data_IF_490124104775
#
_entry.id   IF_490124104775
#
_cell.length_a   1.000
_cell.length_b   1.000
_cell.length_c   1.000
_cell.angle_alpha   90.00
_cell.angle_beta   90.00
_cell.angle_gamma   90.00
#
_symmetry.space_group_name_H-M   'P 1'
#
loop_
_entity.id
_entity.type
_entity.pdbx_description
1 polymer ?
#
# COMPACT_ATOMS: atom_id res chain seq x y z
N UNK A 1 11.21 6.76 18.40
CA UNK A 1 11.67 5.61 17.86
C UNK A 1 11.41 5.23 16.74
N UNK A 2 12.33 4.63 16.18
CA UNK A 2 12.13 4.11 14.84
C UNK A 2 11.83 2.01 15.01
N UNK A 3 11.07 1.43 14.46
CA UNK A 3 11.26 0.08 14.83
C UNK A 3 12.32 -0.93 14.83
N UNK A 4 13.43 -0.65 13.96
CA UNK A 4 14.73 -1.24 13.74
C UNK A 4 15.64 -0.86 15.26
N UNK A 5 15.33 0.30 15.55
CA UNK A 5 16.15 0.67 16.98
C UNK A 5 15.76 -0.30 17.52
N UNK A 6 14.37 -1.04 17.78
CA UNK A 6 14.29 -1.99 19.15
C UNK A 6 15.30 -3.14 18.74
N UNK A 7 16.13 -3.61 19.53
CA UNK A 7 16.48 -5.44 19.50
C UNK A 7 15.57 -6.29 19.35
N UNK A 8 16.40 -6.95 18.46
CA UNK A 8 15.09 -8.23 17.85
C UNK A 8 14.42 -9.07 18.95
N UNK A 9 15.27 -8.89 19.86
CA UNK A 9 15.15 -10.41 21.00
C UNK A 9 13.81 -9.13 21.89
N UNK A 10 13.95 -7.80 22.09
CA UNK A 10 13.03 -7.16 22.69
C UNK A 10 11.73 -6.89 21.91
N UNK A 11 11.85 -6.93 20.43
CA UNK A 11 10.62 -6.70 19.75
C UNK A 11 9.98 -8.11 19.74
N UNK A 12 10.49 -9.19 19.68
CA UNK A 12 9.60 -10.37 19.69
C UNK A 12 9.05 -10.55 21.73
N UNK A 13 9.91 -10.68 22.04
CA UNK A 13 9.18 -10.22 23.59
C UNK A 13 7.77 -9.28 23.75
N UNK A 14 8.11 -8.08 23.02
CA UNK A 14 7.05 -7.02 23.15
C UNK A 14 5.73 -7.48 21.95
N UNK A 15 6.34 -7.93 20.71
CA UNK A 15 5.15 -8.81 19.81
C UNK A 15 4.45 -10.09 20.53
N UNK A 16 5.03 -10.60 21.34
CA UNK A 16 4.21 -11.85 22.00
C UNK A 16 3.48 -11.80 23.86
N UNK A 17 3.77 -10.23 23.20
CA UNK A 17 3.33 -9.85 25.26
C UNK A 17 2.02 -8.46 24.63
N UNK A 18 2.40 -7.67 25.10
CA UNK A 18 1.65 -6.34 24.98
C UNK A 18 1.48 -5.83 23.81
N UNK A 19 2.06 -5.95 22.94
CA UNK A 19 2.46 -6.22 20.95
C UNK A 19 3.28 -4.75 20.81
N UNK A 20 3.15 -4.12 19.77
CA UNK A 20 3.87 -2.91 19.49
C UNK A 20 3.14 -1.98 18.81
N UNK A 21 3.40 -0.90 19.15
CA UNK A 21 2.54 -0.03 18.55
C UNK A 21 3.30 0.59 17.09
N UNK A 22 2.76 0.90 16.09
CA UNK A 22 3.18 1.46 14.85
C UNK A 22 2.42 2.47 14.02
N UNK A 23 3.17 3.47 13.72
CA UNK A 23 2.32 4.51 13.00
C UNK A 23 2.40 4.31 11.25
N UNK A 24 1.68 4.52 10.86
CA UNK A 24 1.87 3.95 9.35
C UNK A 24 0.75 5.11 8.61
N UNK A 25 1.39 6.38 8.14
CA UNK A 25 0.35 7.24 7.85
C UNK A 25 -0.46 7.84 8.72
N UNK A 26 -1.66 7.99 8.52
CA UNK A 26 -2.81 8.33 9.46
C UNK A 26 -3.12 7.72 10.81
N UNK A 27 -2.53 6.54 10.43
CA UNK A 27 -3.20 5.55 11.24
C UNK A 27 -1.97 5.18 12.32
N UNK A 28 -2.04 4.78 13.83
CA UNK A 28 -1.88 4.05 15.10
C UNK A 28 -2.19 2.50 14.63
N UNK A 29 -1.05 1.53 14.82
CA UNK A 29 -1.68 0.27 14.94
C UNK A 29 -1.01 -0.28 15.85
N UNK A 30 -1.89 -1.05 16.52
CA UNK A 30 -1.05 -1.99 17.77
C UNK A 30 -1.18 -3.72 16.89
N UNK A 31 0.38 -4.04 16.56
CA UNK A 31 0.47 -5.61 16.21
C UNK A 31 0.75 -6.33 17.23
N UNK A 32 0.49 -7.38 17.27
CA UNK A 32 0.63 -9.06 18.19
C UNK A 32 1.36 -10.24 17.27
N UNK A 33 2.09 -10.86 18.05
CA UNK A 33 2.23 -11.98 17.10
C UNK A 33 3.15 -12.64 18.15
N UNK A 34 2.99 -13.85 18.38
CA UNK A 34 4.14 -14.78 18.67
C UNK A 34 4.71 -15.91 17.97
N UNK A 35 4.36 -14.93 16.18
CA UNK A 35 5.10 -15.41 14.82
C UNK A 35 6.87 -15.18 14.93
N UNK A 36 7.78 -15.92 14.95
CA UNK A 36 9.10 -15.16 14.66
C UNK A 36 8.69 -15.03 13.11
N UNK A 37 8.56 -15.18 12.22
CA UNK A 37 8.23 -14.91 10.63
C UNK A 37 7.70 -13.19 10.54
N UNK A 38 6.50 -13.10 11.36
CA UNK A 38 5.78 -11.73 11.68
C UNK A 38 6.79 -10.80 12.27
N UNK A 39 7.68 -11.28 12.98
CA UNK A 39 8.61 -9.99 13.88
C UNK A 39 10.06 -9.89 12.69
N UNK A 40 10.14 -10.85 11.75
CA UNK A 40 10.91 -10.82 10.91
C UNK A 40 10.91 -9.82 10.01
N UNK A 41 9.38 -10.43 9.05
CA UNK A 41 8.90 -9.26 8.69
C UNK A 41 8.76 -7.74 8.62
N UNK A 42 7.93 -7.55 10.11
CA UNK A 42 8.54 -6.16 10.36
C UNK A 42 9.33 -5.31 10.43
N UNK A 43 10.54 -6.13 11.42
CA UNK A 43 12.11 -5.45 11.53
C UNK A 43 12.11 -5.41 9.34
N UNK A 44 12.04 -6.58 8.46
CA UNK A 44 12.57 -6.17 7.15
C UNK A 44 11.66 -5.09 6.00
N UNK A 45 10.61 -4.85 6.66
CA UNK A 45 9.79 -3.85 5.87
C UNK A 45 9.32 -2.65 6.44
N UNK A 46 9.36 -2.78 7.64
CA UNK A 46 8.49 -1.64 8.47
C UNK A 46 9.67 -0.92 9.64
N UNK A 47 11.01 -1.75 9.58
CA UNK A 47 12.02 -1.15 10.38
C UNK A 47 11.91 0.74 10.22
N UNK A 48 11.53 1.28 9.41
CA UNK A 48 11.97 2.41 9.19
C UNK A 48 10.83 3.85 10.20
N UNK A 49 9.34 3.22 10.21
CA UNK A 49 8.38 3.56 10.86
C UNK A 49 8.84 3.37 12.51
N UNK A 50 7.66 4.87 12.78
CA UNK A 50 7.73 5.09 13.95
C UNK A 50 7.06 4.18 15.35
N UNK A 51 8.02 3.61 16.12
CA UNK A 51 7.09 2.77 17.16
C UNK A 51 6.72 4.01 18.34
N UNK A 52 5.54 3.51 18.99
CA UNK A 52 4.86 4.72 20.28
C UNK A 52 5.45 3.66 21.33
N UNK A 53 5.14 4.44 22.49
CA UNK A 53 5.37 3.91 23.98
C UNK A 53 4.05 3.09 24.67
N UNK A 54 3.80 1.77 24.80
CA UNK A 54 2.58 0.90 24.99
C UNK A 54 1.56 2.30 26.26
N UNK A 55 2.73 2.82 27.24
CA UNK A 55 1.72 3.56 28.34
C UNK A 55 1.27 4.70 27.81
N UNK A 56 1.22 5.05 26.72
CA UNK A 56 0.57 6.41 26.10
C UNK A 56 -0.42 6.32 24.98
N UNK A 57 -0.05 5.12 23.94
CA UNK A 57 -0.57 4.99 23.10
C UNK A 57 -1.94 4.18 22.62
N UNK A 58 -3.08 5.17 22.45
CA UNK A 58 -4.17 4.81 21.54
C UNK A 58 -3.47 4.23 19.90
N UNK A 59 -4.34 3.34 19.77
CA UNK A 59 -3.83 2.32 18.54
C UNK A 59 -6.03 2.74 18.07
N UNK A 60 -5.87 2.68 16.49
CA UNK A 60 -7.04 2.74 15.38
C UNK A 60 -7.60 1.36 15.26
N UNK A 61 -6.44 0.45 15.06
CA UNK A 61 -6.64 -1.13 14.79
C UNK A 61 -5.88 -2.02 15.77
N UNK A 62 -6.49 -2.75 16.51
CA UNK A 62 -5.66 -4.11 17.50
C UNK A 62 -5.04 -5.30 16.67
N UNK A 63 -4.35 -5.36 16.19
CA UNK A 63 -4.53 -6.79 15.17
C UNK A 63 -3.27 -7.83 15.74
N UNK A 64 -4.10 -8.69 15.49
CA UNK A 64 -3.19 -10.44 16.23
C UNK A 64 -2.76 -11.33 15.41
N UNK A 65 -1.75 -12.12 15.19
CA UNK A 65 -1.26 -12.83 14.19
C UNK A 65 -0.90 -14.08 15.34
N UNK A 66 -1.53 -15.03 14.83
CA UNK A 66 -1.34 -16.33 15.94
C UNK A 66 -1.92 -17.69 15.65
N UNK A 67 -1.22 -18.84 15.50
CA UNK A 67 -1.67 -20.22 15.17
C UNK A 67 -2.75 -20.39 16.16
N UNK A 68 -4.16 -21.06 15.23
CA UNK A 68 -5.56 -21.25 15.97
C UNK A 68 -5.36 -22.23 17.06
N UNK A 69 -4.50 -23.37 17.01
CA UNK A 69 -4.66 -24.17 18.35
C UNK A 69 -2.55 -24.47 18.18
N UNK A 70 -2.51 -25.10 19.32
CA UNK A 70 -1.13 -24.98 19.45
C UNK A 70 -0.38 -26.68 19.46
N UNK A 71 -1.78 -27.24 18.93
CA UNK A 71 -1.28 -29.01 18.70
C UNK A 71 -1.14 -29.15 17.39
N UNK A 72 -1.92 -27.96 16.09
CA UNK A 72 -2.21 -28.38 14.68
C UNK A 72 -0.95 -27.88 14.02
N UNK A 73 0.26 -27.55 15.27
CA UNK A 73 1.38 -26.83 15.08
C UNK A 73 2.30 -27.58 14.19
N UNK A 74 2.47 -28.82 14.43
CA UNK A 74 3.13 -30.15 13.90
C UNK A 74 2.35 -30.87 12.24
N UNK A 75 0.78 -30.91 12.54
CA UNK A 75 -0.06 -31.06 11.06
C UNK A 75 -0.43 -30.03 10.20
N UNK A 76 -0.08 -29.35 9.17
CA UNK A 76 -0.73 -28.33 9.00
C UNK A 76 -0.56 -27.14 9.31
N UNK A 77 0.59 -26.60 9.44
CA UNK A 77 0.66 -24.62 10.39
C UNK A 77 0.05 -24.08 9.57
N UNK A 78 -1.17 -23.03 10.27
CA UNK A 78 -1.95 -22.62 9.81
C UNK A 78 -2.04 -21.14 10.82
N UNK A 79 -2.19 -19.89 10.08
CA UNK A 79 -2.37 -19.31 11.36
C UNK A 79 -3.65 -18.00 10.98
N UNK A 80 -4.30 -17.34 12.22
CA UNK A 80 -5.15 -16.68 12.10
C UNK A 80 -4.76 -15.39 12.14
N UNK A 81 -5.90 -14.37 11.44
CA UNK A 81 -5.68 -12.88 11.81
C UNK A 81 -6.98 -12.48 12.64
N UNK A 82 -6.66 -11.78 13.87
CA UNK A 82 -7.66 -11.24 14.50
C UNK A 82 -7.32 -9.64 14.71
N UNK A 83 -8.89 -9.12 14.22
CA UNK A 83 -9.34 -7.52 14.60
C UNK A 83 -9.99 -7.48 15.82
N UNK A 84 -9.42 -6.83 17.31
CA UNK A 84 -9.63 -6.60 17.99
C UNK A 84 -10.76 -7.74 18.59
N UNK A 85 -10.08 -9.11 18.40
CA UNK A 85 -10.61 -10.20 19.11
C UNK A 85 -11.46 -10.89 18.01
N UNK A 86 -11.95 -10.32 17.36
CA UNK A 86 -12.75 -11.20 16.18
C UNK A 86 -11.60 -11.66 14.70
N UNK A 87 -12.41 -12.49 14.66
CA UNK A 87 -11.70 -13.55 13.07
C UNK A 87 -12.06 -13.01 11.93
N UNK A 88 -11.76 -11.96 11.30
CA UNK A 88 -12.53 -11.88 9.78
C UNK A 88 -12.29 -13.00 8.13
N UNK A 89 -11.26 -13.58 8.89
CA UNK A 89 -10.57 -14.54 7.66
C UNK A 89 -11.11 -15.77 8.15
N UNK A 90 -10.63 -16.75 6.98
CA UNK A 90 -10.62 -18.41 7.44
C UNK A 90 -9.08 -18.36 8.00
N UNK A 91 -8.22 -19.32 8.72
CA UNK A 91 -6.69 -19.37 8.77
C UNK A 91 -6.30 -19.37 7.56
N UNK A 92 -4.81 -19.09 7.78
CA UNK A 92 -4.35 -19.14 6.22
C UNK A 92 -3.05 -20.23 6.59
N UNK A 93 -2.03 -20.56 5.71
CA UNK A 93 -0.82 -21.21 5.88
C UNK A 93 0.05 -20.45 6.59
N UNK A 94 0.81 -21.49 7.67
CA UNK A 94 1.82 -20.17 8.45
C UNK A 94 2.59 -19.50 7.67
N UNK A 95 2.92 -19.59 6.55
CA UNK A 95 3.86 -19.45 5.81
C UNK A 95 3.56 -17.94 4.59
N UNK A 96 2.13 -17.77 4.89
CA UNK A 96 1.20 -16.57 3.99
C UNK A 96 1.13 -15.80 5.86
N UNK A 97 2.16 -15.69 6.76
CA UNK A 97 1.55 -15.12 8.03
C UNK A 97 1.99 -13.64 7.42
N UNK A 98 3.03 -13.28 7.16
CA UNK A 98 2.87 -11.74 6.71
C UNK A 98 2.32 -11.12 5.86
N UNK A 99 2.19 -12.09 4.27
CA UNK A 99 0.61 -11.70 3.57
C UNK A 99 -0.21 -11.29 4.24
N UNK A 100 -0.82 -12.30 5.19
CA UNK A 100 -2.09 -12.25 5.70
C UNK A 100 -1.97 -11.19 6.46
N UNK A 101 -1.02 -10.41 7.17
CA UNK A 101 -0.61 -9.47 8.02
C UNK A 101 -1.07 -8.24 7.30
N UNK A 102 -0.60 -8.13 5.83
CA UNK A 102 -0.18 -6.91 4.86
C UNK A 102 -1.94 -6.78 4.49
N UNK A 103 -2.48 -8.24 4.12
CA UNK A 103 -4.27 -8.23 3.90
C UNK A 103 -4.89 -7.53 4.43
N UNK A 104 -4.68 -8.02 5.87
CA UNK A 104 -5.95 -7.92 7.48
C UNK A 104 -6.07 -6.14 7.77
N UNK A 105 -4.54 -5.52 7.70
CA UNK A 105 -4.31 -4.45 7.47
C UNK A 105 -4.80 -3.51 6.49
N UNK A 106 -4.93 -3.64 5.35
CA UNK A 106 -5.33 -3.04 4.13
C UNK A 106 -7.26 -3.35 4.93
N UNK A 107 -7.48 -4.38 5.01
CA UNK A 107 -9.22 -4.59 5.40
C UNK A 107 -9.29 -3.59 6.51
N UNK A 108 -8.47 -3.71 7.39
CA UNK A 108 -8.86 -2.64 8.68
C UNK A 108 -9.16 -0.91 8.47
N UNK A 109 -8.38 -0.63 7.34
CA UNK A 109 -8.24 0.50 6.83
C UNK A 109 -9.62 0.75 5.58
N UNK A 110 -9.97 -0.14 4.93
CA UNK A 110 -11.26 0.05 3.66
C UNK A 110 -12.78 -0.25 4.56
N UNK A 111 -12.54 -0.82 5.94
CA UNK A 111 -13.54 -1.20 6.71
C UNK A 111 -13.81 -0.25 7.77
N UNK A 112 -13.33 0.79 8.02
CA UNK A 112 -13.38 1.30 9.14
C UNK A 112 -13.55 3.07 8.64
N UNK A 113 -11.91 3.17 7.97
CA UNK A 113 -11.57 4.68 7.82
C UNK A 113 -12.48 5.52 6.79
N UNK A 114 -13.81 6.05 7.07
CA UNK A 114 -14.72 6.31 6.79
C UNK A 114 -15.04 8.17 6.17
N UNK A 115 -13.77 8.55 7.50
CA UNK A 115 -13.01 9.77 7.08
C UNK A 115 -12.56 10.52 5.91
N UNK A 116 -12.13 9.36 5.25
CA UNK A 116 -11.47 9.07 3.94
C UNK A 116 -12.15 9.03 2.82
N UNK A 117 -12.45 9.31 1.56
CA UNK A 117 -12.96 8.47 0.22
C UNK A 117 -11.97 7.37 -0.41
N UNK A 118 -12.13 6.22 0.29
CA UNK A 118 -10.86 5.52 -0.25
C UNK A 118 -11.14 4.84 -1.52
N UNK A 119 -10.45 4.86 -2.48
CA UNK A 119 -10.16 3.92 -3.66
C UNK A 119 -9.16 2.82 -3.75
N UNK A 120 -9.95 1.73 -4.47
CA UNK A 120 -8.94 1.16 -4.84
C UNK A 120 -7.42 1.34 -5.78
N UNK A 121 -6.82 1.80 -5.88
CA UNK A 121 -5.36 2.65 -6.86
C UNK A 121 -4.39 2.68 -5.53
N UNK A 122 -2.83 2.41 -6.45
CA UNK A 122 -1.87 2.68 -6.37
C UNK A 122 -1.89 4.18 -5.69
N UNK A 123 -0.68 5.27 -5.47
CA UNK A 123 -0.54 6.59 -5.62
C UNK A 123 1.00 7.00 -5.39
N UNK A 124 1.40 7.56 -6.21
CA UNK A 124 3.17 7.88 -6.13
C UNK A 124 3.20 9.97 -5.91
N UNK A 125 3.87 10.47 -5.83
CA UNK A 125 3.92 11.61 -5.41
C UNK A 125 4.92 12.83 -6.15
N UNK A 126 5.34 13.35 -6.85
CA UNK A 126 6.48 14.64 -6.98
C UNK A 126 6.19 15.64 -6.82
N UNK A 127 6.90 16.46 -6.67
CA UNK A 127 6.80 17.84 -6.46
C UNK A 127 5.64 18.46 -5.93
N UNK A 128 4.93 17.48 -4.73
CA UNK A 128 3.87 18.15 -4.21
C UNK A 128 2.64 17.47 -4.82
N UNK A 129 2.56 16.90 -6.23
CA UNK A 129 1.40 16.71 -7.09
C UNK A 129 1.46 14.97 -7.15
N UNK A 130 0.44 14.38 -6.81
CA UNK A 130 -0.05 12.81 -6.59
C UNK A 130 -0.94 12.59 -8.27
N UNK A 131 0.59 11.47 -8.53
CA UNK A 131 -0.16 10.84 -9.42
C UNK A 131 -1.64 9.27 -9.14
N UNK A 132 -2.75 9.04 -9.39
CA UNK A 132 -3.35 8.34 -8.93
C UNK A 132 -3.48 7.00 -9.94
N UNK A 133 -3.06 5.96 -9.51
CA UNK A 133 -2.75 4.47 -10.83
C UNK A 133 -4.14 3.67 -10.49
N UNK A 134 -5.07 3.97 -10.86
CA UNK A 134 -5.90 2.74 -10.47
C UNK A 134 -6.23 2.52 -11.89
N UNK A 135 -6.17 0.43 -11.39
CA UNK A 135 -5.63 -0.09 -12.94
C UNK A 135 -7.02 -1.52 -12.37
N UNK A 136 -7.42 -2.63 -13.47
CA UNK A 136 -7.52 -3.88 -13.06
C UNK A 136 -6.48 -4.50 -12.18
N UNK A 137 -6.95 -5.62 -11.88
CA UNK A 137 -5.75 -6.39 -11.54
C UNK A 137 -4.81 -7.65 -12.82
N UNK A 138 -3.48 -7.67 -12.63
CA UNK A 138 -2.62 -7.83 -13.68
C UNK A 138 -2.47 -6.66 -14.53
N UNK A 139 -3.13 -5.07 -14.50
CA UNK A 139 -2.61 -3.98 -15.31
C UNK A 139 -0.87 -3.88 -15.57
N UNK A 140 0.14 -4.14 -14.26
CA UNK A 140 1.38 -3.44 -14.39
C UNK A 140 1.56 -2.62 -13.14
N UNK A 141 0.31 -2.72 -12.33
CA UNK A 141 0.25 -1.41 -11.39
C UNK A 141 1.44 -1.29 -9.98
N UNK A 142 0.97 -1.93 -9.45
CA UNK A 142 2.16 -2.31 -8.63
C UNK A 142 3.71 -2.40 -8.79
N UNK A 143 3.82 -2.99 -9.94
CA UNK A 143 5.69 -2.79 -10.57
C UNK A 143 5.70 -1.75 -11.16
N UNK A 144 4.22 -0.76 -12.48
CA UNK A 144 5.21 0.69 -12.17
C UNK A 144 5.33 1.25 -10.83
N UNK A 145 4.53 1.13 -10.19
CA UNK A 145 4.42 2.06 -8.45
C UNK A 145 5.95 2.31 -8.36
N UNK A 146 6.35 0.75 -8.30
CA UNK A 146 7.55 0.36 -7.51
C UNK A 146 8.77 0.78 -8.40
N UNK A 147 8.55 0.68 -9.85
CA UNK A 147 9.34 1.61 -10.39
C UNK A 147 9.43 3.02 -10.37
N UNK A 148 8.44 3.55 -10.32
CA UNK A 148 8.55 5.26 -10.07
C UNK A 148 8.84 5.86 -8.57
N UNK A 149 8.94 4.52 -7.71
CA UNK A 149 9.28 4.95 -5.98
C UNK A 149 10.58 4.50 -6.29
N UNK A 150 11.28 3.64 -7.05
CA UNK A 150 12.75 3.57 -7.02
C UNK A 150 13.59 4.11 -7.78
N UNK A 151 12.85 5.44 -9.05
CA UNK A 151 13.13 6.35 -9.63
C UNK A 151 13.17 7.50 -8.59
N UNK A 152 12.59 8.14 -7.63
CA UNK A 152 12.61 9.03 -6.72
C UNK A 152 11.36 9.82 -6.82
N UNK A 153 10.13 8.74 -6.91
CA UNK A 153 9.12 9.17 -6.85
C UNK A 153 8.49 9.09 -5.04
N UNK A 154 7.97 9.86 -4.56
CA UNK A 154 7.40 9.77 -2.88
C UNK A 154 6.24 8.42 -3.13
N UNK A 155 6.25 7.42 -2.52
CA UNK A 155 5.47 6.80 -2.12
C UNK A 155 3.98 6.76 -1.19
N UNK A 156 2.78 7.15 -2.14
CA UNK A 156 1.87 7.41 -0.98
C UNK A 156 0.89 6.40 -0.41
N UNK A 157 0.87 5.44 -1.31
CA UNK A 157 0.37 4.05 -1.43
C UNK A 157 0.06 2.78 -2.57
N UNK A 158 0.24 1.91 -2.46
CA UNK A 158 0.34 0.71 -3.72
C UNK A 158 -1.00 0.62 -3.43
N UNK A 159 -1.77 0.22 -2.88
CA UNK A 159 -2.91 -0.48 -2.99
C UNK A 159 -4.54 0.70 -2.64
N UNK A 160 -4.17 1.59 -1.44
CA UNK A 160 -5.55 2.05 -1.28
C UNK A 160 -5.31 3.96 -1.02
N UNK A 161 -5.89 4.50 -2.10
CA UNK A 161 -5.46 5.92 -2.07
C UNK A 161 -6.59 6.83 -1.06
N UNK A 162 -6.59 7.23 -0.41
CA UNK A 162 -6.97 7.77 0.83
C UNK A 162 -7.41 9.89 0.10
N UNK A 163 -8.13 9.66 0.11
CA UNK A 163 -8.64 10.96 -0.19
C UNK A 163 -9.28 11.87 0.89
N UNK A 164 -8.64 12.76 1.64
CA UNK A 164 -9.11 13.21 2.44
C UNK A 164 -10.81 14.34 1.93
N UNK A 165 -11.75 13.47 3.07
CA UNK A 165 -13.17 14.37 2.34
C UNK A 165 -13.38 15.96 2.46
N UNK A 166 -12.79 16.78 3.52
CA UNK A 166 -13.09 18.08 3.36
C UNK A 166 -11.99 18.83 2.78
N UNK A 167 -10.40 18.32 2.51
CA UNK A 167 -9.30 19.17 1.96
C UNK A 167 -9.35 18.47 0.50
N UNK A 168 -9.55 17.42 0.03
CA UNK A 168 -9.13 16.60 -1.00
C UNK A 168 -7.86 16.82 -1.60
N UNK A 169 -7.45 16.29 -0.72
CA UNK A 169 -5.81 15.90 -0.49
C UNK A 169 -5.75 14.39 -0.27
N UNK A 170 -4.55 13.62 -0.54
CA UNK A 170 -4.16 12.31 -0.89
C UNK A 170 -3.29 12.68 0.66
N UNK A 171 -3.93 11.49 1.38
CA UNK A 171 -2.82 10.83 2.91
C UNK A 171 -2.27 10.06 2.76
N UNK A 172 -0.67 9.93 2.90
CA UNK A 172 0.03 8.99 2.82
C UNK A 172 -0.11 7.76 3.40
N UNK A 173 -0.16 6.54 3.03
CA UNK A 173 -0.12 4.98 3.96
C UNK A 173 0.65 4.35 2.87
N UNK A 174 2.33 4.75 3.34
CA UNK A 174 3.64 4.61 2.45
C UNK A 174 4.14 2.68 2.77
N UNK A 175 2.88 1.77 2.81
CA UNK A 175 2.98 0.44 3.10
C UNK A 175 3.92 0.04 2.18
N UNK A 176 4.45 -1.81 2.12
CA UNK A 176 5.44 -2.14 1.51
C UNK A 176 4.53 -2.26 0.01
N UNK A 177 4.85 -2.56 -0.76
CA UNK A 177 4.66 -2.97 -2.52
C UNK A 177 4.63 -4.26 -2.38
N UNK A 178 2.75 -4.80 -3.03
CA UNK A 178 3.13 -6.18 -3.50
C UNK A 178 3.46 -6.23 -4.55
N UNK A 179 4.52 -7.19 -4.40
CA UNK A 179 5.18 -7.81 -6.03
C UNK A 179 4.50 -8.88 -6.29
N UNK A 180 4.05 -9.26 -7.71
CA UNK A 180 3.56 -10.33 -7.93
C UNK A 180 4.15 -11.16 -8.71
N UNK A 181 4.45 -12.41 -8.98
CA UNK A 181 5.19 -13.41 -9.80
C UNK A 181 6.06 -12.82 -10.42
N UNK A 182 6.04 -12.91 -11.86
CA UNK A 182 7.23 -12.15 -12.82
C UNK A 182 7.74 -10.66 -12.06
N UNK A 183 6.61 -9.70 -11.72
CA UNK A 183 7.33 -8.36 -10.83
C UNK A 183 7.97 -8.44 -10.58
N UNK A 184 8.28 -9.15 -9.36
CA UNK A 184 9.72 -9.95 -8.35
C UNK A 184 10.70 -9.74 -8.78
N UNK A 185 11.30 -10.54 -10.14
CA UNK A 185 12.10 -10.30 -10.73
C UNK A 185 12.50 -9.28 -11.73
N UNK A 186 11.53 -8.60 -12.39
CA UNK A 186 11.43 -7.37 -13.12
C UNK A 186 12.40 -6.15 -12.48
N UNK A 187 11.56 -6.40 -10.98
CA UNK A 187 11.85 -5.26 -9.80
C UNK A 187 13.06 -5.08 -9.31
N UNK A 188 13.75 -5.97 -9.07
CA UNK A 188 15.19 -6.94 -8.82
C UNK A 188 16.27 -6.84 -9.81
N UNK A 189 16.10 -7.07 -11.15
CA UNK A 189 16.49 -6.16 -12.23
C UNK A 189 16.79 -4.80 -12.29
N UNK A 190 15.32 -4.34 -12.22
CA UNK A 190 15.43 -2.27 -12.20
C UNK A 190 16.14 -1.65 -11.62
N UNK A 191 15.92 -2.26 -10.12
CA UNK A 191 16.51 -1.80 -9.10
C UNK A 191 17.48 -2.90 -8.30
N UNK A 192 18.81 -3.26 -8.47
CA UNK A 192 19.42 -4.47 -7.50
C UNK A 192 19.87 -4.39 -5.63
N UNK A 193 19.41 -2.49 -5.62
CA UNK A 193 19.32 -2.29 -4.37
C UNK A 193 17.98 -2.25 -3.70
N UNK A 194 17.23 -2.36 -4.01
CA UNK A 194 15.50 -2.81 -3.94
C UNK A 194 15.67 -3.87 -3.01
N UNK A 195 15.27 -3.51 -1.47
CA UNK A 195 15.05 -4.78 -0.39
C UNK A 195 13.48 -5.43 -1.13
N UNK A 196 13.64 -6.63 -1.52
CA UNK A 196 12.20 -7.56 -1.68
C UNK A 196 12.35 -8.50 -0.30
N UNK A 197 11.45 -8.96 0.14
CA UNK A 197 11.41 -10.19 1.31
C UNK A 197 11.30 -11.38 0.23
N UNK A 198 11.67 -12.68 1.03
CA UNK A 198 11.33 -13.97 0.79
C UNK A 198 9.91 -13.94 0.18
N UNK A 199 10.00 -14.41 -0.96
CA UNK A 199 8.60 -15.06 -1.74
C UNK A 199 7.68 -15.94 -0.58
N UNK A 200 6.80 -15.74 -0.87
CA UNK A 200 5.59 -16.72 -0.22
C UNK A 200 4.65 -17.44 -1.60
N UNK A 201 4.66 -18.42 -1.71
CA UNK A 201 4.00 -19.59 -2.66
C UNK A 201 2.40 -19.71 -2.28
N UNK A 202 1.79 -20.45 -3.15
CA UNK A 202 0.88 -20.88 -3.34
C UNK A 202 -0.43 -19.66 -2.62
N UNK A 203 -0.13 -18.64 -2.76
CA UNK A 203 -1.20 -17.81 -2.09
C UNK A 203 -2.55 -17.75 -3.02
N UNK A 204 -3.43 -17.28 -3.02
CA UNK A 204 -4.41 -16.75 -3.99
C UNK A 204 -4.75 -16.12 -4.74
N UNK A 205 -2.93 -15.44 -4.88
CA UNK A 205 -2.76 -14.55 -5.90
C UNK A 205 -1.86 -14.93 -6.30
N UNK A 206 -0.87 -16.27 -6.45
CA UNK A 206 0.55 -16.43 -7.05
C UNK A 206 1.50 -16.57 -6.13
N UNK A 207 2.56 -16.22 -6.68
CA UNK A 207 3.61 -15.91 -5.65
C UNK A 207 3.59 -14.49 -5.29
N UNK A 208 4.00 -13.96 -3.77
CA UNK A 208 4.11 -12.73 -3.38
C UNK A 208 4.84 -12.30 -2.38
N UNK A 209 5.68 -11.14 -2.76
CA UNK A 209 6.93 -10.62 -2.43
C UNK A 209 6.73 -9.20 -1.77
N UNK A 210 7.31 -9.13 -1.07
CA UNK A 210 6.88 -7.14 -0.53
C UNK A 210 7.96 -6.65 -0.97
N UNK A 211 8.09 -5.19 -1.71
CA UNK A 211 9.59 -4.12 -1.57
C UNK A 211 9.07 -3.73 0.30
N UNK A 212 9.86 -3.34 0.56
CA UNK A 212 10.13 -2.55 1.21
C UNK A 212 10.48 -0.85 1.02
N UNK A 213 8.99 -0.19 1.53
CA UNK A 213 9.11 1.75 1.00
C UNK A 213 10.09 2.43 1.01
N UNK A 214 10.59 3.03 0.16
CA UNK A 214 11.41 4.37 0.60
C UNK A 214 11.63 4.85 1.80
N UNK A 215 12.76 5.36 2.45
CA UNK A 215 12.95 5.86 4.01
C UNK A 215 12.26 7.29 3.48
N UNK A 216 12.63 7.98 2.68
CA UNK A 216 11.89 9.13 2.06
C UNK A 216 10.64 9.25 1.90
N UNK A 217 9.94 8.18 1.91
CA UNK A 217 8.43 7.79 1.87
C UNK A 217 7.79 7.62 3.09
N UNK A 218 8.46 7.05 3.70
CA UNK A 218 8.20 6.60 5.23
C UNK A 218 8.44 8.01 6.28
N UNK A 219 9.59 8.67 5.90
CA UNK A 219 9.77 9.97 6.90
C UNK A 219 8.50 11.01 5.96
N UNK A 220 8.76 11.04 5.28
CA UNK A 220 6.80 12.39 5.00
C UNK A 220 6.12 11.54 4.66
N UNK A 221 5.60 10.62 5.42
CA UNK A 221 4.50 9.71 5.70
C UNK A 221 3.41 11.19 6.16
N UNK A 222 3.51 11.69 6.52
CA UNK A 222 2.36 12.89 7.23
C UNK A 222 2.23 13.80 6.61
N UNK A 223 2.80 13.75 5.28
CA UNK A 223 2.48 15.18 4.04
C UNK A 223 1.88 14.49 3.39
N UNK A 224 0.06 15.13 3.09
CA UNK A 224 -0.39 15.32 2.52
C UNK A 224 -0.18 15.85 1.04
N UNK A 225 -0.88 15.05 -0.31
CA UNK A 225 -0.20 15.55 -1.18
C UNK A 225 -1.73 15.88 -2.51
N UNK A 226 -1.43 16.77 -3.16
CA UNK A 226 -2.66 17.25 -4.00
C UNK A 226 -2.93 16.39 -5.10
N UNK A 227 -3.87 15.93 -5.21
CA UNK A 227 -4.38 15.13 -6.73
C UNK A 227 -3.93 16.11 -7.62
N UNK A 228 -3.02 15.73 -8.70
CA UNK A 228 -2.69 16.14 -9.98
C UNK A 228 -3.44 15.52 -11.21
N UNK A 229 -3.04 13.93 -10.96
CA UNK A 229 -3.55 13.16 -11.95
C UNK A 229 -4.37 11.70 -11.68
N UNK A 230 -4.80 11.51 -12.70
CA UNK A 230 -5.96 9.96 -12.58
C UNK A 230 -5.26 9.36 -13.92
N UNK A 231 -3.98 8.78 -13.91
CA UNK A 231 -3.41 7.83 -14.95
C UNK A 231 -3.60 5.98 -15.46
N UNK A 232 -4.35 5.43 -16.28
CA UNK A 232 -4.99 4.47 -16.11
C UNK A 232 -3.55 3.65 -16.60
N UNK A 233 -2.99 2.75 -15.65
CA UNK A 233 -1.56 2.10 -16.53
C UNK A 233 -1.79 0.68 -17.20
N UNK A 234 -1.22 0.43 -18.29
CA UNK A 234 -1.56 -1.06 -18.69
C UNK A 234 0.35 -1.31 -19.43
N UNK A 235 0.66 -2.49 -18.51
CA UNK A 235 1.37 -3.23 -19.51
C UNK A 235 1.22 -3.69 -20.22
N UNK A 236 1.90 -3.52 -21.67
CA UNK A 236 1.78 -4.44 -22.75
C UNK A 236 2.89 -4.94 -23.58
N UNK A 237 3.23 -6.05 -23.72
CA UNK A 237 4.64 -6.37 -24.18
C UNK A 237 4.71 -5.92 -25.55
N UNK A 238 6.38 -5.34 -25.65
CA UNK A 238 6.86 -4.44 -26.76
C UNK A 238 5.85 -3.48 -27.18
N UNK A 239 5.22 -2.71 -26.30
CA UNK A 239 4.39 -1.45 -26.80
C UNK A 239 4.93 -0.68 -26.70
N UNK A 240 4.65 0.94 -27.64
CA UNK A 240 5.37 1.57 -27.35
C UNK A 240 4.85 2.63 -26.10
N UNK A 241 5.62 2.72 -25.74
CA UNK A 241 5.16 3.90 -24.36
C UNK A 241 4.32 5.31 -24.50
N UNK A 242 2.88 5.93 -24.70
CA UNK A 242 1.88 6.42 -24.96
C UNK A 242 1.28 6.69 -23.62
N UNK A 243 0.99 8.11 -23.87
CA UNK A 243 0.26 8.65 -22.79
C UNK A 243 -1.08 9.24 -23.78
N UNK A 244 -2.39 9.11 -23.57
CA UNK A 244 -3.98 9.61 -24.13
C UNK A 244 -4.40 10.05 -23.37
N UNK A 245 -5.26 11.33 -23.53
CA UNK A 245 -6.30 11.99 -22.30
C UNK A 245 -7.29 10.61 -22.58
N UNK A 246 -8.11 10.82 -21.16
CA UNK A 246 -8.78 9.74 -20.94
C UNK A 246 -10.12 11.01 -20.58
N UNK A 247 -11.37 10.39 -20.57
CA UNK A 247 -12.52 11.12 -20.69
C UNK A 247 -13.02 11.08 -18.81
N UNK A 248 -12.94 12.35 -18.27
CA UNK A 248 -13.54 12.78 -16.87
C UNK A 248 -14.72 11.51 -16.70
N UNK A 249 -15.33 11.61 -17.14
CA UNK A 249 -16.84 11.17 -16.98
C UNK A 249 -16.38 10.06 -16.78
N UNK A 250 -15.71 9.09 -17.37
CA UNK A 250 -15.66 7.49 -17.88
C UNK A 250 -14.54 7.27 -16.69
N UNK A 251 -13.61 8.05 -16.36
CA UNK A 251 -12.66 8.24 -15.31
C UNK A 251 -13.31 8.23 -13.75
N UNK A 252 -14.15 8.96 -13.35
CA UNK A 252 -15.20 9.48 -11.89
C UNK A 252 -16.03 7.70 -12.22
N UNK A 253 -16.24 7.26 -13.28
CA UNK A 253 -17.37 6.34 -13.29
C UNK A 253 -16.36 5.00 -12.90
N UNK A 254 -15.49 4.85 -13.24
CA UNK A 254 -14.28 3.76 -12.98
C UNK A 254 -13.97 4.44 -11.25
N UNK A 255 -13.57 5.32 -10.72
CA UNK A 255 -13.26 5.16 -9.56
C UNK A 255 -14.22 5.14 -8.67
N UNK A 256 -15.55 5.35 -8.93
CA UNK A 256 -16.40 5.54 -8.28
C UNK A 256 -16.74 3.69 -8.26
N UNK A 257 -16.94 2.90 -8.68
CA UNK A 257 -16.63 1.64 -9.26
C UNK A 257 -16.15 0.70 -8.07
N UNK A 258 -14.80 1.47 -8.17
CA UNK A 258 -13.43 0.79 -7.18
C UNK A 258 -13.39 1.14 -5.74
N UNK A 259 -14.09 2.40 -5.25
CA UNK A 259 -13.71 2.37 -4.40
C UNK A 259 -14.83 1.75 -2.89
N UNK A 260 -13.99 1.64 -2.34
CA UNK A 260 -14.73 0.61 -0.86
C UNK A 260 -15.84 1.28 -0.03
N UNK A 261 -15.65 2.26 -0.14
CA UNK A 261 -17.01 2.62 0.98
C UNK A 261 -17.47 3.87 -0.17
N UNK A 262 -17.59 4.05 -1.39
CA UNK A 262 -18.69 5.23 -1.88
C UNK A 262 -19.77 5.07 -2.03
N UNK A 263 -20.69 4.12 -1.60
CA UNK A 263 -22.14 3.52 -1.49
C UNK A 263 -22.03 4.22 0.00
N UNK A 264 -21.38 3.87 0.89
CA UNK A 264 -21.29 3.97 2.21
C UNK A 264 -21.43 5.37 2.31
N UNK A 265 -20.66 6.32 1.59
CA UNK A 265 -20.75 7.92 1.73
C UNK A 265 -21.42 8.69 1.01
N UNK A 266 -22.52 8.06 0.22
CA UNK A 266 -23.57 8.38 -0.43
C UNK A 266 -23.09 9.65 -1.26
N UNK A 267 -23.84 10.75 -0.80
CA UNK A 267 -23.92 12.36 -1.91
C UNK A 267 -22.61 12.78 -1.39
N UNK A 268 -22.04 12.24 -0.15
CA UNK A 268 -20.40 13.00 0.04
C UNK A 268 -19.68 12.62 -1.00
N UNK A 269 -19.27 11.02 -0.76
CA UNK A 269 -18.86 10.39 -1.88
C UNK A 269 -18.90 10.79 -3.33
N UNK A 270 -19.86 11.41 -4.04
CA UNK A 270 -20.03 11.73 -4.85
C UNK A 270 -19.35 13.56 -4.90
N UNK A 271 -19.58 13.88 -4.20
CA UNK A 271 -19.31 15.36 -4.28
C UNK A 271 -17.62 15.38 -4.42
N UNK A 272 -17.20 14.44 -2.81
CA UNK A 272 -15.64 14.38 -3.07
C UNK A 272 -15.08 14.14 -4.71
N UNK A 273 -15.29 13.09 -5.01
CA UNK A 273 -15.21 12.42 -6.47
C UNK A 273 -15.24 13.35 -7.39
N UNK A 274 -16.63 14.30 -7.61
CA UNK A 274 -16.39 14.87 -8.82
C UNK A 274 -15.57 16.29 -7.91
N UNK A 275 -15.12 16.56 -7.45
CA UNK A 275 -13.92 17.83 -7.06
C UNK A 275 -12.83 17.58 -6.85
N UNK A 276 -12.76 16.02 -7.42
CA UNK A 276 -11.21 15.54 -7.51
C UNK A 276 -10.90 15.53 -9.40
N UNK A 277 -12.21 14.52 -9.96
CA UNK A 277 -12.04 14.82 -11.51
C UNK A 277 -11.97 15.91 -11.97
N UNK A 278 -12.72 16.92 -11.47
CA UNK A 278 -12.48 18.36 -11.53
C UNK A 278 -11.31 19.35 -11.70
N UNK A 279 -10.15 19.02 -11.36
CA UNK A 279 -8.93 19.31 -11.05
C UNK A 279 -8.43 18.91 -11.14
N UNK A 280 -8.01 17.14 -11.63
CA UNK A 280 -6.76 16.22 -12.27
C UNK A 280 -7.03 16.14 -13.80
N UNK A 281 -6.06 15.90 -14.33
CA UNK A 281 -5.47 15.10 -15.89
C UNK A 281 -5.88 14.06 -16.14
N UNK A 282 -6.96 13.90 -16.66
CA UNK A 282 -7.03 12.19 -16.84
C UNK A 282 -6.16 11.17 -18.28
N UNK A 283 -5.91 10.01 -17.73
CA UNK A 283 -4.80 9.95 -18.99
C UNK A 283 -4.62 8.08 -18.97
N UNK A 284 -4.62 7.56 -19.82
CA UNK A 284 -4.73 6.08 -20.18
C UNK A 284 -3.19 6.30 -20.93
N UNK A 285 -2.36 4.74 -19.96
CA UNK A 285 -0.94 5.40 -20.14
C UNK A 285 -0.16 3.44 -20.46
N UNK A 286 -0.14 3.40 -21.98
CA UNK A 286 0.24 2.19 -22.30
C UNK A 286 1.67 2.21 -22.49
N UNK A 287 2.68 1.05 -21.68
CA UNK A 287 4.01 1.07 -21.86
C UNK A 287 4.37 -0.20 -21.91
N UNK A 288 5.73 -0.73 -22.13
CA UNK A 288 6.54 -2.13 -22.04
C UNK A 288 7.87 -2.16 -21.23
N UNK A 289 8.53 -0.94 -20.98
CA UNK A 289 9.81 -0.65 -20.13
C UNK A 289 9.71 0.28 -19.32
N UNK A 290 10.09 0.12 -18.06
CA UNK A 290 9.77 0.77 -16.52
C UNK A 290 10.94 1.99 -17.05
N UNK A 291 11.75 2.10 -17.49
CA UNK A 291 12.52 3.18 -17.30
C UNK A 291 12.10 4.54 -18.65
N UNK A 292 11.39 4.03 -19.58
CA UNK A 292 10.83 4.84 -20.19
C UNK A 292 9.41 5.32 -19.86
N UNK A 293 8.78 4.05 -18.91
CA UNK A 293 7.66 4.82 -18.41
C UNK A 293 7.95 5.81 -16.75
N UNK A 294 8.93 5.56 -16.09
CA UNK A 294 9.68 6.80 -15.26
C UNK A 294 9.52 8.12 -16.12
N UNK A 295 10.45 7.97 -17.30
CA UNK A 295 11.03 9.21 -17.72
C UNK A 295 9.60 9.84 -18.62
N UNK A 296 7.99 8.95 -18.98
CA UNK A 296 6.89 9.78 -19.37
C UNK A 296 6.28 10.47 -17.92
N UNK A 297 6.58 9.83 -17.00
CA UNK A 297 6.16 10.45 -15.66
C UNK A 297 7.11 11.57 -15.49
N UNK A 298 8.09 11.56 -15.43
CA UNK A 298 9.13 12.78 -15.01
C UNK A 298 8.63 14.07 -15.91
N UNK A 299 8.40 14.23 -17.33
CA UNK A 299 8.09 14.52 -17.65
C UNK A 299 6.79 15.30 -18.21
N UNK A 300 6.20 14.63 -17.38
CA UNK A 300 4.21 14.71 -16.79
C UNK A 300 4.50 16.04 -15.91
N UNK A 301 5.02 15.61 -14.88
CA UNK A 301 5.44 16.13 -13.49
C UNK A 301 6.57 17.38 -13.60
N UNK A 302 7.23 17.74 -14.47
CA UNK A 302 7.84 18.61 -15.24
C UNK A 302 6.94 19.78 -15.66
N UNK A 303 6.41 19.56 -16.29
CA UNK A 303 5.39 20.35 -17.62
C UNK A 303 4.06 20.87 -16.31
N UNK A 304 3.76 20.63 -15.53
CA UNK A 304 2.94 21.33 -14.81
C UNK A 304 3.90 22.37 -13.33
N UNK A 305 5.27 21.91 -13.27
CA UNK A 305 6.00 23.03 -12.36
C UNK A 305 5.82 23.86 -12.92
N UNK A 306 5.66 24.35 -14.48
CA UNK A 306 6.03 25.23 -14.85
C UNK A 306 4.99 26.32 -15.64
N UNK A 307 3.88 25.51 -14.79
CA UNK A 307 2.46 26.51 -15.21
C UNK A 307 1.89 26.79 -13.62
#
# INVERSE_FOLDING_TARGET
MKLLQLPPAELRQRLAGHGVWLRTGPFSLRVQSSLPSVAQGLVDLYGQFETRDASHAFADFHVELNPPNPLRRWFRPQVDFSYDGSLPFKPLPLDQAYPMLEWGLNWCVSMHAHQYLIIHAAVVEKNGLAAILPAPPGSGKSTLTAGLVLSGWRLLSDELTLIDRLSGQIHPLPRPVSLKNQSIDVIRAFSPSAFINRASHDTAKGTVAHMRPPTESVRRQHEAARPGWVIFPKWTAQAHTQLTPRSKAQTFMFLAQNAFNYSHLGAEGFRVGTALIERVGCYDFEYSQLEEAVAAFDRLAEQHAAV
#
